data_IF_052954422099
#
_entry.id   IF_052954422099
#
_cell.length_a   1.000
_cell.length_b   1.000
_cell.length_c   1.000
_cell.angle_alpha   90.00
_cell.angle_beta   90.00
_cell.angle_gamma   90.00
#
_symmetry.space_group_name_H-M   'P 1'
#
loop_
_entity.id
_entity.type
_entity.pdbx_description
1 polymer ?
#
# COMPACT_ATOMS: atom_id res chain seq x y z
N UNK A 1 32.96 10.74 7.47
CA UNK A 1 34.16 10.71 6.55
C UNK A 1 33.33 10.50 4.81
N UNK A 2 33.41 11.39 3.73
CA UNK A 2 32.82 10.52 2.98
C UNK A 2 34.42 11.18 1.83
N UNK A 3 33.89 9.95 0.65
CA UNK A 3 34.93 9.81 -0.14
C UNK A 3 34.30 10.71 -1.42
N UNK A 4 34.62 11.37 -2.12
CA UNK A 4 34.14 12.33 -2.89
C UNK A 4 35.19 12.69 -4.05
N UNK A 5 35.82 11.76 -5.24
CA UNK A 5 36.82 12.64 -5.71
C UNK A 5 35.89 13.84 -6.60
N UNK A 6 36.85 14.90 -7.43
CA UNK A 6 36.89 15.87 -7.77
C UNK A 6 36.18 15.83 -9.18
N UNK A 7 36.01 14.93 -9.64
CA UNK A 7 35.28 14.50 -10.95
C UNK A 7 33.67 13.57 -11.45
N UNK A 8 33.13 13.33 -9.53
CA UNK A 8 31.69 13.17 -9.33
C UNK A 8 30.80 14.30 -9.70
N UNK A 9 29.89 13.58 -10.74
CA UNK A 9 28.32 14.26 -11.34
C UNK A 9 28.10 15.01 -10.03
N UNK A 10 27.89 16.73 -9.89
CA UNK A 10 26.95 17.04 -9.22
C UNK A 10 26.09 16.47 -8.48
N UNK A 11 26.05 16.28 -7.00
CA UNK A 11 24.43 15.62 -6.30
C UNK A 11 23.35 15.95 -7.19
N UNK A 12 23.40 14.59 -7.38
CA UNK A 12 21.68 14.35 -8.31
C UNK A 12 20.56 15.33 -7.56
N UNK A 13 20.29 16.40 -8.36
CA UNK A 13 18.95 16.66 -7.44
C UNK A 13 18.50 16.57 -7.19
N UNK A 14 17.99 16.60 -6.23
CA UNK A 14 16.72 15.16 -5.57
C UNK A 14 15.62 15.94 -5.95
N UNK A 15 14.82 15.07 -7.43
CA UNK A 15 13.58 15.44 -7.69
C UNK A 15 12.91 16.03 -7.18
N UNK A 16 12.89 17.54 -6.81
CA UNK A 16 11.61 17.81 -5.94
C UNK A 16 10.17 17.66 -6.34
N UNK A 17 9.75 16.67 -5.55
CA UNK A 17 8.44 16.16 -5.51
C UNK A 17 7.87 17.51 -5.28
N UNK A 18 7.15 18.31 -5.92
CA UNK A 18 6.13 19.12 -6.03
C UNK A 18 4.75 18.73 -5.44
N UNK A 19 4.28 18.75 -4.13
CA UNK A 19 3.09 18.49 -3.61
C UNK A 19 2.51 18.99 -4.41
N UNK A 20 1.33 18.46 -5.89
CA UNK A 20 0.39 18.99 -5.93
C UNK A 20 -0.86 18.71 -5.43
N UNK A 21 -1.41 20.06 -5.23
CA UNK A 21 -2.58 20.00 -4.16
C UNK A 21 -3.79 19.31 -4.62
N UNK A 22 -3.50 18.41 -5.47
CA UNK A 22 -4.68 17.90 -6.31
C UNK A 22 -4.55 16.26 -6.04
N UNK A 23 -3.48 15.77 -5.42
CA UNK A 23 -2.95 14.37 -5.34
C UNK A 23 -4.12 13.80 -4.53
N UNK A 24 -5.07 12.44 -4.88
CA UNK A 24 -5.65 11.35 -3.68
C UNK A 24 -4.93 10.58 -3.65
N UNK A 25 -4.90 10.28 -2.48
CA UNK A 25 -4.44 8.81 -1.73
C UNK A 25 -5.48 7.80 -2.32
N UNK A 26 -5.59 6.54 -3.08
CA UNK A 26 -6.37 5.25 -2.76
C UNK A 26 -5.48 4.21 -2.31
N UNK A 27 -6.15 3.58 -1.21
CA UNK A 27 -5.94 2.25 -0.98
C UNK A 27 -6.85 1.57 -1.71
N UNK A 28 -6.45 0.15 -2.68
CA UNK A 28 -6.89 -0.81 -2.82
C UNK A 28 -6.56 -1.89 -2.39
N UNK A 29 -7.41 -3.45 -1.57
CA UNK A 29 -7.32 -4.46 -1.70
C UNK A 29 -8.48 -5.26 -2.60
N UNK A 30 -7.41 -6.36 -2.88
CA UNK A 30 -7.81 -7.87 -3.88
C UNK A 30 -6.95 -8.63 -4.15
N UNK A 31 -7.83 -9.60 -4.45
CA UNK A 31 -7.18 -10.98 -4.36
C UNK A 31 -7.42 -11.45 -6.17
N UNK A 32 -7.00 -12.94 -6.30
CA UNK A 32 -7.04 -13.23 -7.32
C UNK A 32 -8.19 -13.20 -7.89
N UNK A 33 -9.62 -13.09 -6.92
CA UNK A 33 -10.85 -13.18 -7.97
C UNK A 33 -11.48 -11.99 -7.80
N UNK A 34 -10.20 -10.63 -7.55
CA UNK A 34 -10.63 -9.41 -8.04
C UNK A 34 -10.55 -8.31 -6.86
N UNK A 35 -11.11 -7.25 -6.83
CA UNK A 35 -10.96 -5.81 -5.82
C UNK A 35 -12.18 -6.54 -4.69
N UNK A 36 -11.67 -6.18 -3.78
CA UNK A 36 -12.44 -6.54 -2.51
C UNK A 36 -12.94 -4.60 -2.22
N UNK A 37 -12.20 -4.01 -2.08
CA UNK A 37 -12.07 -2.47 -1.20
C UNK A 37 -11.47 -1.70 -1.71
N UNK A 38 -11.88 -0.58 -2.21
CA UNK A 38 -11.44 0.94 -2.61
C UNK A 38 -11.97 1.34 -1.37
N UNK A 39 -10.65 2.56 -1.17
CA UNK A 39 -11.11 3.65 -0.30
C UNK A 39 -10.41 5.15 -0.08
N UNK A 40 -11.07 6.13 -1.54
CA UNK A 40 -10.24 7.15 -1.24
C UNK A 40 -10.37 7.62 -0.26
N UNK A 41 -8.75 8.00 0.26
CA UNK A 41 -8.75 9.64 1.37
C UNK A 41 -8.80 10.84 1.13
N UNK A 42 -9.24 12.07 2.20
CA UNK A 42 -9.44 12.84 2.09
C UNK A 42 -7.89 13.26 1.58
N UNK A 43 -8.21 14.62 0.82
CA UNK A 43 -7.11 15.19 0.11
C UNK A 43 -6.12 16.01 1.23
N UNK A 44 -4.71 16.25 0.86
CA UNK A 44 -3.70 16.42 2.17
C UNK A 44 -3.70 15.60 3.15
N UNK A 45 -4.22 14.84 3.46
CA UNK A 45 -3.84 14.02 4.72
C UNK A 45 -3.21 12.65 4.24
N UNK A 46 -2.19 12.12 5.53
CA UNK A 46 -1.76 10.93 5.07
C UNK A 46 -2.22 9.73 5.91
N UNK A 47 -1.83 8.95 5.89
CA UNK A 47 -2.66 7.42 6.25
C UNK A 47 -1.74 7.60 7.62
N UNK A 48 -2.42 7.21 8.94
CA UNK A 48 -2.09 7.36 10.31
C UNK A 48 -2.20 6.09 10.23
N UNK A 49 -1.71 5.21 11.44
CA UNK A 49 -2.31 3.64 11.81
C UNK A 49 -3.63 3.37 12.04
N UNK A 50 -4.09 4.53 12.78
CA UNK A 50 -5.51 4.16 12.90
C UNK A 50 -6.43 4.32 12.14
N UNK A 51 -6.00 5.39 11.12
CA UNK A 51 -7.13 5.09 9.48
C UNK A 51 -6.57 4.02 9.43
N UNK A 52 -5.87 3.17 8.84
CA UNK A 52 -5.31 1.85 8.51
C UNK A 52 -6.02 0.92 9.00
N UNK A 53 -5.88 0.76 10.61
CA UNK A 53 -7.16 -0.27 11.35
C UNK A 53 -8.59 -0.12 10.77
N UNK A 54 -8.99 1.12 10.35
CA UNK A 54 -10.46 1.49 10.03
C UNK A 54 -10.34 0.76 9.06
N UNK A 55 -9.43 0.95 8.23
CA UNK A 55 -9.60 0.33 6.57
C UNK A 55 -9.75 -1.82 7.04
N UNK A 56 -9.11 -1.96 7.38
CA UNK A 56 -8.78 -3.41 7.87
C UNK A 56 -9.65 -3.68 8.32
N UNK A 57 -10.61 -3.65 9.23
CA UNK A 57 -11.90 -3.34 9.63
C UNK A 57 -13.29 -3.90 8.46
N UNK A 58 -13.17 -2.56 7.91
CA UNK A 58 -13.66 -2.47 6.62
C UNK A 58 -13.57 -3.62 5.72
N UNK A 59 -12.16 -4.02 5.34
CA UNK A 59 -11.36 -4.86 4.43
C UNK A 59 -12.10 -6.15 5.02
N UNK A 60 -12.34 -6.93 6.37
CA UNK A 60 -12.35 -8.14 7.05
C UNK A 60 -13.95 -7.70 6.73
N UNK A 61 -15.06 -7.17 6.79
CA UNK A 61 -16.04 -7.30 6.26
C UNK A 61 -16.33 -7.07 4.74
N UNK A 62 -15.63 -6.42 3.97
CA UNK A 62 -15.43 -6.88 2.81
C UNK A 62 -15.63 -8.37 2.23
N UNK A 63 -14.67 -9.05 3.02
CA UNK A 63 -14.17 -10.46 2.48
C UNK A 63 -15.45 -11.18 2.86
N UNK A 64 -16.02 -10.84 4.16
CA UNK A 64 -17.02 -11.96 4.73
C UNK A 64 -18.25 -11.67 3.57
N UNK A 65 -18.80 -10.84 2.71
CA UNK A 65 -19.35 -10.09 2.16
C UNK A 65 -19.26 -10.86 0.67
N UNK A 66 -18.34 -10.56 0.01
CA UNK A 66 -17.91 -11.11 -0.97
C UNK A 66 -16.97 -12.36 -1.20
N UNK A 67 -16.65 -13.02 0.06
CA UNK A 67 -15.75 -14.22 -0.44
C UNK A 67 -16.25 -15.09 0.75
N UNK A 68 -17.53 -15.40 0.55
CA UNK A 68 -18.15 -16.24 1.72
C UNK A 68 -17.06 -17.69 1.67
N UNK A 69 -16.75 -17.82 2.93
CA UNK A 69 -15.59 -19.33 2.96
C UNK A 69 -14.07 -19.40 3.21
N UNK A 70 -13.82 -17.47 2.54
CA UNK A 70 -12.19 -17.33 3.04
C UNK A 70 -11.99 -16.82 3.84
N UNK A 71 -13.00 -16.60 5.03
CA UNK A 71 -12.63 -16.14 6.80
C UNK A 71 -12.43 -17.67 7.52
N UNK A 72 -12.94 -19.11 7.10
CA UNK A 72 -12.60 -19.98 7.15
C UNK A 72 -11.32 -20.68 6.92
N UNK A 73 -10.80 -19.94 5.88
CA UNK A 73 -9.49 -20.54 5.69
C UNK A 73 -8.16 -19.34 6.37
N UNK A 74 -6.88 -19.53 6.20
CA UNK A 74 -6.27 -18.75 6.72
C UNK A 74 -6.20 -17.52 5.73
N UNK A 75 -5.78 -16.25 5.99
CA UNK A 75 -5.85 -14.75 5.42
C UNK A 75 -4.47 -14.81 5.22
N UNK A 76 -3.77 -14.41 4.68
CA UNK A 76 -2.68 -14.23 4.66
C UNK A 76 -2.84 -12.43 3.95
N UNK A 77 -2.00 -11.44 4.57
CA UNK A 77 -2.29 -10.18 3.85
C UNK A 77 -0.76 -9.41 3.54
N UNK A 78 -0.63 -9.75 2.04
CA UNK A 78 0.59 -8.37 1.74
C UNK A 78 0.11 -7.08 1.47
N UNK A 79 1.10 -6.59 2.09
CA UNK A 79 1.41 -5.30 1.98
C UNK A 79 3.05 -4.52 2.44
N UNK A 80 3.33 -3.24 2.17
CA UNK A 80 4.61 -2.79 1.97
C UNK A 80 4.77 -2.32 3.69
N UNK A 81 6.08 -2.73 3.63
CA UNK A 81 6.24 -1.87 5.09
C UNK A 81 6.49 -0.63 5.33
N UNK A 82 5.51 0.09 4.98
CA UNK A 82 5.41 1.25 5.43
C UNK A 82 4.99 1.54 7.14
N UNK A 83 5.18 2.88 7.25
CA UNK A 83 5.11 2.90 8.82
C UNK A 83 4.24 2.96 9.57
N UNK A 84 2.52 3.27 9.11
CA UNK A 84 1.37 3.04 9.64
C UNK A 84 1.35 1.14 9.29
N UNK A 85 1.58 0.77 8.57
CA UNK A 85 1.30 -0.66 8.17
C UNK A 85 2.24 -1.65 9.50
N UNK A 86 3.51 -1.13 9.76
CA UNK A 86 4.14 -1.96 10.73
C UNK A 86 3.99 -1.63 12.17
N UNK A 87 2.56 -0.59 12.59
CA UNK A 87 2.46 -0.05 14.11
C UNK A 87 2.31 -1.16 14.87
N UNK A 88 2.99 -1.30 16.05
CA UNK A 88 2.10 -2.24 17.00
C UNK A 88 0.92 -2.52 16.89
N UNK A 89 -0.25 -1.72 16.60
CA UNK A 89 -1.60 -1.71 16.89
C UNK A 89 -2.20 -2.14 15.74
N UNK A 90 -1.56 -2.54 14.39
CA UNK A 90 -1.46 -3.06 13.26
C UNK A 90 -1.34 -4.61 13.70
N UNK A 91 -0.54 -5.48 14.33
CA UNK A 91 -0.01 -6.80 14.54
C UNK A 91 -1.32 -6.96 15.42
N UNK A 92 -1.76 -5.99 16.03
CA UNK A 92 -3.20 -6.42 16.96
C UNK A 92 -4.25 -6.76 16.48
N UNK A 93 -4.38 -5.68 15.61
CA UNK A 93 -5.78 -6.08 14.45
C UNK A 93 -5.39 -7.01 13.86
N UNK A 94 -4.67 -8.10 13.35
CA UNK A 94 -4.17 -8.83 12.05
C UNK A 94 -4.32 -10.25 13.14
N UNK A 95 -3.79 -10.03 14.45
CA UNK A 95 -3.64 -11.52 15.35
C UNK A 95 -5.24 -11.40 16.24
N UNK A 96 -5.93 -10.27 16.25
CA UNK A 96 -7.54 -10.35 16.50
C UNK A 96 -8.50 -11.06 14.99
N UNK A 97 -8.06 -10.35 14.07
CA UNK A 97 -8.49 -11.05 12.63
C UNK A 97 -8.43 -12.71 12.75
N UNK A 98 -6.75 -13.59 13.75
CA UNK A 98 -6.29 -13.91 12.90
C UNK A 98 -6.09 -14.36 11.64
N UNK A 99 -5.38 -12.89 11.09
CA UNK A 99 -4.40 -12.80 9.88
C UNK A 99 -3.30 -13.23 9.89
N UNK A 100 -2.25 -13.78 9.21
CA UNK A 100 -1.31 -13.63 8.74
C UNK A 100 -0.32 -12.31 7.86
N UNK A 101 0.32 -11.74 8.26
CA UNK A 101 1.10 -11.06 7.35
C UNK A 101 2.19 -11.60 6.82
N UNK A 102 2.10 -11.22 5.46
CA UNK A 102 3.21 -11.74 4.53
C UNK A 102 4.58 -10.83 4.62
N UNK A 103 5.94 -11.30 4.89
CA UNK A 103 6.52 -10.38 5.32
C UNK A 103 7.69 -10.05 3.69
N UNK A 104 7.27 -8.74 3.74
CA UNK A 104 7.75 -8.45 2.72
C UNK A 104 9.17 -7.37 2.81
N UNK A 105 10.24 -8.21 2.05
CA UNK A 105 11.98 -7.09 1.92
C UNK A 105 11.67 -5.34 1.48
N UNK A 106 12.39 -4.63 2.49
CA UNK A 106 12.07 -3.80 1.60
C UNK A 106 12.85 -2.83 0.36
N UNK A 107 12.17 -1.98 0.19
CA UNK A 107 12.17 -1.81 -1.51
C UNK A 107 12.41 -2.55 -2.49
N UNK A 108 11.01 -3.67 -2.17
CA UNK A 108 10.96 -4.56 -3.26
C UNK A 108 10.00 -4.14 -3.70
N UNK A 109 8.90 -3.53 -4.69
CA UNK A 109 8.16 -3.10 -5.14
C UNK A 109 7.89 -4.34 -6.51
N UNK A 110 8.92 -5.01 -6.81
CA UNK A 110 8.71 -5.75 -7.71
C UNK A 110 8.30 -7.21 -7.17
N UNK A 111 8.22 -7.33 -6.04
CA UNK A 111 7.68 -8.47 -5.17
C UNK A 111 6.09 -7.96 -4.63
N UNK A 112 5.64 -6.70 -5.03
CA UNK A 112 4.02 -6.30 -5.01
C UNK A 112 3.89 -6.29 -5.95
N UNK A 113 2.09 -7.64 -5.69
CA UNK A 113 1.35 -7.54 -6.65
C UNK A 113 0.85 -6.23 -7.64
N UNK A 114 0.37 -4.75 -6.03
CA UNK A 114 -0.29 -3.87 -6.79
C UNK A 114 0.57 -2.62 -7.00
N UNK A 115 2.00 -2.70 -6.59
CA UNK A 115 3.08 -2.29 -7.29
C UNK A 115 3.61 -2.49 -8.82
N UNK A 116 3.73 -4.33 -9.42
CA UNK A 116 3.95 -4.08 -10.94
C UNK A 116 2.96 -3.91 -11.82
N UNK A 117 1.43 -4.67 -10.90
CA UNK A 117 0.18 -5.25 -12.30
C UNK A 117 -0.63 -3.97 -12.14
N UNK A 118 -1.10 -3.83 -10.85
CA UNK A 118 -2.47 -2.92 -10.54
C UNK A 118 -2.04 -0.79 -11.00
N UNK A 119 -0.79 -1.01 -10.19
CA UNK A 119 -0.82 0.60 -10.47
C UNK A 119 -0.20 0.57 -11.90
N UNK A 120 0.83 -0.14 -12.29
CA UNK A 120 1.42 0.17 -14.02
C UNK A 120 0.23 0.08 -14.53
N UNK A 121 -0.97 -0.55 -14.71
CA UNK A 121 -1.99 -0.59 -15.33
C UNK A 121 -2.78 0.64 -15.02
N UNK A 122 -2.96 1.22 -14.35
CA UNK A 122 -3.68 2.54 -13.89
C UNK A 122 -2.87 3.39 -14.21
N UNK A 123 -1.58 3.75 -14.66
CA UNK A 123 -0.68 4.95 -14.92
C UNK A 123 -0.49 4.70 -16.11
N UNK A 124 -1.13 3.78 -17.18
CA UNK A 124 -0.78 3.52 -18.46
C UNK A 124 -2.15 4.41 -18.77
N UNK A 125 -3.14 3.84 -18.54
CA UNK A 125 -4.76 3.85 -18.71
C UNK A 125 -4.85 5.55 -18.07
N UNK A 126 -4.53 6.35 -17.12
CA UNK A 126 -4.37 7.74 -17.07
C UNK A 126 -3.26 8.78 -18.10
N UNK A 127 -2.43 8.09 -18.77
CA UNK A 127 -1.61 8.48 -19.66
C UNK A 127 -2.17 8.56 -20.78
N UNK A 128 -3.32 7.85 -21.06
CA UNK A 128 -3.45 7.02 -22.41
C UNK A 128 -5.02 8.52 -22.78
N UNK A 129 -5.62 8.54 -21.61
CA UNK A 129 -6.87 9.61 -21.32
C UNK A 129 -6.86 11.09 -21.05
N UNK A 130 -5.34 11.84 -21.12
CA UNK A 130 -4.62 12.74 -21.02
C UNK A 130 -4.60 13.40 -22.24
#
# INVERSE_FOLDING_TARGET
>A
MAWGHTGSPTRLRKARQTLSARKLMVTVFWDAQGILLIEFMTRGTAINSEDYCRTLKKLKRAIQNKRRGLLSSAVVLLHDNARPHTAVRIGEVLRKFKWDAFQHPPYSPDLSPSDFHLFTAMKAWETAFR
#
